data_IF_846286365303
#
_entry.id   IF_846286365303
#
_cell.length_a   1.000
_cell.length_b   1.000
_cell.length_c   1.000
_cell.angle_alpha   90.00
_cell.angle_beta   90.00
_cell.angle_gamma   90.00
#
_symmetry.space_group_name_H-M   'P 1'
#
loop_
_entity.id
_entity.type
_entity.pdbx_description
1 polymer ?
#
# COMPACT_ATOMS: atom_id res chain seq x y z
N UNK A 1 -7.67 25.06 -35.24
CA UNK A 1 -6.56 25.16 -34.39
C UNK A 1 -7.75 25.44 -33.18
N UNK A 2 -8.20 24.12 -32.80
CA UNK A 2 -9.07 23.89 -31.35
C UNK A 2 -8.42 23.39 -30.41
N UNK A 3 -6.99 23.27 -30.37
CA UNK A 3 -6.46 22.45 -29.22
C UNK A 3 -5.62 22.96 -27.97
N UNK A 4 -5.45 23.96 -27.54
CA UNK A 4 -5.04 24.75 -27.17
C UNK A 4 -5.58 25.28 -25.47
N UNK A 5 -6.82 25.23 -25.54
CA UNK A 5 -8.08 25.53 -24.50
C UNK A 5 -8.30 24.44 -23.56
N UNK A 6 -8.35 22.97 -23.96
CA UNK A 6 -8.63 21.98 -22.96
C UNK A 6 -7.27 21.29 -22.18
N UNK A 7 -5.84 22.19 -22.93
CA UNK A 7 -4.82 22.24 -21.57
C UNK A 7 -5.10 23.21 -20.85
N UNK A 8 -5.39 23.92 -20.89
CA UNK A 8 -5.35 24.89 -19.65
C UNK A 8 -6.39 24.54 -18.89
N UNK A 9 -7.53 24.35 -18.96
CA UNK A 9 -8.58 23.66 -18.22
C UNK A 9 -8.30 22.46 -17.79
N UNK A 10 -7.81 21.38 -18.18
CA UNK A 10 -7.42 20.69 -17.47
C UNK A 10 -5.97 20.56 -16.77
N UNK A 11 -5.43 21.53 -16.81
CA UNK A 11 -4.50 21.98 -15.71
C UNK A 11 -5.04 22.18 -14.67
N UNK A 12 -5.46 23.41 -14.75
CA UNK A 12 -6.48 24.31 -13.65
C UNK A 12 -7.51 23.34 -12.97
N UNK A 13 -8.20 22.23 -13.37
CA UNK A 13 -8.60 21.11 -12.75
C UNK A 13 -7.68 20.54 -11.87
N UNK A 14 -6.49 20.41 -12.60
CA UNK A 14 -5.70 19.70 -11.67
C UNK A 14 -5.07 20.51 -10.54
N UNK A 15 -4.98 21.99 -10.24
CA UNK A 15 -5.02 22.34 -9.17
C UNK A 15 -6.11 23.11 -8.44
N UNK A 16 -7.27 23.11 -9.01
CA UNK A 16 -8.79 23.33 -8.44
C UNK A 16 -9.07 21.73 -7.08
N UNK A 17 -8.41 20.65 -8.54
CA UNK A 17 -9.25 19.18 -7.14
C UNK A 17 -8.21 19.39 -5.99
N UNK A 18 -8.78 19.15 -4.90
CA UNK A 18 -8.00 18.79 -3.82
C UNK A 18 -7.44 18.05 -3.81
N UNK A 19 -6.16 17.69 -4.24
CA UNK A 19 -4.88 16.09 -4.45
C UNK A 19 -4.82 15.80 -2.95
N UNK A 20 -5.61 15.99 -2.29
CA UNK A 20 -6.04 15.46 -0.97
C UNK A 20 -7.00 14.19 -1.40
N UNK A 21 -6.50 13.05 -2.04
CA UNK A 21 -7.26 11.91 -1.91
C UNK A 21 -6.77 12.39 0.17
N UNK A 22 -8.10 12.34 0.69
CA UNK A 22 -8.21 12.33 2.21
C UNK A 22 -8.47 11.00 2.57
N UNK A 23 -7.59 10.03 3.01
CA UNK A 23 -7.29 8.63 3.02
C UNK A 23 -6.43 7.97 2.47
N UNK A 24 -5.49 8.45 1.59
CA UNK A 24 -4.49 7.79 0.90
C UNK A 24 -3.36 7.64 1.83
N UNK A 25 -3.26 6.59 2.56
CA UNK A 25 -2.09 6.04 3.80
C UNK A 25 -0.65 6.31 2.65
N UNK A 26 -0.13 7.18 3.16
CA UNK A 26 1.61 7.94 2.83
C UNK A 26 2.28 6.85 2.30
N UNK A 27 2.30 5.27 2.67
CA UNK A 27 3.26 4.60 2.73
C UNK A 27 2.34 3.08 1.72
N UNK A 28 1.82 3.44 0.39
CA UNK A 28 1.83 2.33 -0.38
C UNK A 28 2.18 1.09 -0.24
N UNK A 29 1.64 -0.22 -0.90
CA UNK A 29 0.07 -0.46 -0.79
C UNK A 29 -0.39 -0.55 0.22
N UNK A 30 -1.76 -0.83 0.45
CA UNK A 30 -2.69 -0.97 1.33
C UNK A 30 -2.97 -2.46 1.45
N UNK A 31 -2.09 -3.51 0.69
CA UNK A 31 -2.23 -4.78 0.86
C UNK A 31 -1.20 -5.38 1.64
N UNK A 32 -2.29 -5.78 2.88
CA UNK A 32 -1.35 -6.73 3.57
C UNK A 32 -0.90 -8.08 2.72
N UNK A 33 0.21 -8.67 3.29
CA UNK A 33 1.08 -9.62 2.53
C UNK A 33 1.34 -10.80 3.56
N UNK A 34 1.63 -11.97 3.24
CA UNK A 34 2.31 -13.12 3.77
C UNK A 34 4.01 -13.03 4.12
N UNK A 35 4.47 -12.60 5.03
CA UNK A 35 5.73 -13.35 5.27
C UNK A 35 5.89 -14.33 5.82
N UNK A 36 7.09 -15.43 5.44
CA UNK A 36 7.56 -16.18 5.21
C UNK A 36 9.11 -16.62 6.20
N UNK A 37 9.31 -17.30 6.82
CA UNK A 37 10.69 -17.68 7.21
C UNK A 37 10.69 -19.60 7.56
N UNK A 38 12.06 -19.95 8.19
CA UNK A 38 12.55 -21.24 8.49
C UNK A 38 13.12 -20.48 9.41
N UNK A 39 12.61 -21.66 10.80
CA UNK A 39 13.03 -21.23 12.02
C UNK A 39 13.49 -23.10 12.56
N UNK A 40 14.06 -22.94 12.67
CA UNK A 40 14.84 -24.29 13.28
C UNK A 40 14.03 -25.74 12.63
N UNK A 41 14.12 -26.03 11.60
CA UNK A 41 13.63 -26.84 10.15
C UNK A 41 11.67 -26.59 10.23
N UNK A 42 10.93 -25.54 10.69
CA UNK A 42 9.82 -25.36 10.54
C UNK A 42 9.98 -24.45 9.52
N UNK A 43 9.14 -24.17 8.39
CA UNK A 43 8.30 -22.97 7.75
C UNK A 43 7.28 -22.42 8.26
N UNK A 44 7.61 -21.37 8.72
CA UNK A 44 6.61 -20.46 9.48
C UNK A 44 6.18 -19.10 8.07
N UNK A 45 4.68 -19.19 9.17
CA UNK A 45 4.09 -17.90 7.93
C UNK A 45 3.48 -17.14 9.16
N UNK A 46 3.28 -15.63 8.49
CA UNK A 46 2.52 -14.68 9.44
C UNK A 46 2.05 -13.80 8.26
N UNK A 47 0.71 -12.99 9.01
CA UNK A 47 0.14 -11.89 7.93
C UNK A 47 0.44 -10.78 8.16
N UNK A 48 1.03 -9.88 7.40
CA UNK A 48 1.53 -8.34 7.94
C UNK A 48 0.50 -7.24 7.05
N UNK A 49 -0.19 -6.58 7.99
CA UNK A 49 -0.65 -5.32 7.58
C UNK A 49 -0.14 -3.85 7.58
N UNK A 50 0.33 -2.69 6.63
CA UNK A 50 0.31 -1.18 7.23
C UNK A 50 -1.03 -0.76 7.38
N UNK A 51 -0.20 0.52 8.39
CA UNK A 51 -1.35 1.22 8.66
C UNK A 51 -0.87 2.35 7.87
N UNK A 52 -2.05 3.56 8.22
CA UNK A 52 -1.77 4.62 7.37
C UNK A 52 -0.54 5.34 8.34
N UNK A 53 -0.30 5.39 9.26
CA UNK A 53 1.08 5.75 10.23
C UNK A 53 2.30 4.88 9.66
N UNK A 54 2.34 4.06 8.68
CA UNK A 54 3.64 3.51 8.37
C UNK A 54 4.20 2.19 9.49
N UNK A 55 3.20 1.62 10.17
CA UNK A 55 3.17 1.36 10.94
C UNK A 55 3.30 -0.32 10.57
N UNK A 56 3.81 -1.56 10.19
CA UNK A 56 3.69 -2.65 10.25
C UNK A 56 3.33 -3.79 11.21
N UNK A 57 1.80 -4.29 11.36
CA UNK A 57 1.16 -4.88 12.52
C UNK A 57 1.43 -6.23 11.69
N UNK A 58 1.63 -7.26 12.85
CA UNK A 58 1.67 -9.04 11.67
C UNK A 58 0.78 -9.32 13.28
N UNK A 59 0.29 -10.60 12.38
CA UNK A 59 -0.03 -11.66 13.46
C UNK A 59 0.86 -12.75 14.09
N UNK A 60 0.70 -13.47 14.89
CA UNK A 60 1.29 -14.48 15.19
C UNK A 60 2.12 -15.64 13.97
N UNK A 61 3.14 -15.97 14.02
CA UNK A 61 3.69 -16.75 13.39
C UNK A 61 2.91 -18.20 13.23
N UNK A 62 2.65 -18.81 12.56
CA UNK A 62 1.90 -20.09 12.29
C UNK A 62 2.94 -21.02 11.33
N UNK A 63 3.37 -22.47 11.69
CA UNK A 63 3.79 -23.43 11.38
C UNK A 63 3.13 -23.59 10.40
N UNK A 64 3.71 -23.73 9.01
CA UNK A 64 2.98 -23.83 7.62
C UNK A 64 3.49 -25.71 7.09
N UNK A 65 5.05 -26.17 7.49
CA UNK A 65 5.17 -27.71 7.19
C UNK A 65 6.85 -27.34 8.01
N UNK A 66 7.35 -28.42 7.33
CA UNK A 66 9.05 -28.00 7.12
C UNK A 66 9.93 -27.41 5.72
N UNK A 67 10.89 -27.10 6.87
CA UNK A 67 12.13 -26.70 5.86
C UNK A 67 13.09 -27.69 6.38
#
# INVERSE_FOLDING_TARGET
MRQALHSVSDRMLGLFLPKARAGACACFPSDSHYEYRCAGFTYQRRWCRYSCTCNKTCDAWVTIGNC
#
